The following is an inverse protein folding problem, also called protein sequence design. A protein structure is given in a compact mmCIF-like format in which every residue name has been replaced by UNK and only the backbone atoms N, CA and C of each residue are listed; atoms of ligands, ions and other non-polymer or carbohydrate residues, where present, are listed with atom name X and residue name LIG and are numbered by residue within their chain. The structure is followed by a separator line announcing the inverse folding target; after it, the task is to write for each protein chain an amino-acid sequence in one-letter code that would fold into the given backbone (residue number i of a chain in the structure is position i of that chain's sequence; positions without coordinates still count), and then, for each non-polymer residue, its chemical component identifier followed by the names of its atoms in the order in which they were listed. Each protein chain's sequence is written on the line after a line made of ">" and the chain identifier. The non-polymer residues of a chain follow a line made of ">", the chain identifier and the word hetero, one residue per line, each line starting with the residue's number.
data_IF_783760884861
#
_entry.id   IF_783760884861
#
_cell.length_a   1.000
_cell.length_b   1.000
_cell.length_c   1.000
_cell.angle_alpha   90.00
_cell.angle_beta   90.00
_cell.angle_gamma   90.00
#
_symmetry.space_group_name_H-M   'P 1'
#
loop_
_entity.id
_entity.type
_entity.pdbx_description
1 polymer ?
#
# COMPACT_ATOMS: atom_id res chain seq x y z
N UNK A 1 2.69 14.20 2.28
CA UNK A 1 2.94 13.15 3.66
C UNK A 1 3.43 11.74 3.11
N UNK A 2 4.03 11.42 3.46
CA UNK A 2 4.70 9.97 2.84
C UNK A 2 4.27 8.79 3.61
N UNK A 3 3.94 7.98 2.10
CA UNK A 3 2.59 6.74 2.84
C UNK A 3 3.59 5.33 2.17
N UNK A 4 3.01 4.24 2.31
CA UNK A 4 3.72 2.66 2.15
C UNK A 4 2.27 2.11 1.75
N UNK A 5 2.38 1.22 0.62
CA UNK A 5 1.56 0.46 -0.12
C UNK A 5 2.45 -0.92 -0.15
N UNK A 6 2.08 -2.01 0.52
CA UNK A 6 2.21 -3.67 0.11
C UNK A 6 2.11 -4.18 -1.23
N UNK A 7 2.18 -4.58 -1.75
CA UNK A 7 1.86 -4.77 -3.12
C UNK A 7 2.50 -6.48 -4.03
N UNK A 8 2.31 -6.94 -4.64
CA UNK A 8 3.30 -8.25 -5.62
C UNK A 8 4.06 -7.38 -6.66
N UNK A 9 5.13 -7.50 -6.72
CA UNK A 9 5.80 -7.43 -8.02
C UNK A 9 5.14 -7.08 -9.13
N UNK A 10 4.63 -7.70 -9.57
CA UNK A 10 3.39 -7.73 -10.78
C UNK A 10 2.24 -6.81 -10.89
N UNK A 11 1.75 -6.65 -9.60
CA UNK A 11 0.68 -5.26 -9.00
C UNK A 11 1.49 -4.01 -9.67
N UNK A 12 2.69 -4.11 -8.72
CA UNK A 12 3.72 -2.97 -8.95
C UNK A 12 3.95 -2.28 -10.43
N UNK A 13 4.14 -3.38 -11.53
CA UNK A 13 3.89 -2.78 -12.94
C UNK A 13 2.76 -2.17 -13.33
N UNK A 14 1.80 -2.59 -12.79
CA UNK A 14 0.36 -2.12 -13.26
C UNK A 14 0.06 -0.59 -12.53
N UNK A 15 0.38 -0.63 -11.28
CA UNK A 15 0.80 0.55 -10.44
C UNK A 15 1.21 1.99 -11.02
N UNK A 16 2.35 1.35 -10.80
CA UNK A 16 3.37 2.32 -11.71
C UNK A 16 3.12 3.07 -12.99
N UNK A 17 2.25 2.33 -13.94
CA UNK A 17 1.52 3.14 -15.01
C UNK A 17 0.18 3.54 -14.99
N UNK A 18 -0.69 3.19 -14.22
CA UNK A 18 -1.78 3.62 -13.69
C UNK A 18 -2.68 4.48 -12.44
N UNK A 19 -1.49 4.28 -11.63
CA UNK A 19 -1.37 4.46 -10.03
C UNK A 19 -2.52 3.71 -9.23
N UNK A 20 -3.13 4.27 -8.47
CA UNK A 20 -4.01 3.15 -7.88
C UNK A 20 -5.50 3.60 -7.97
N UNK A 21 -6.32 2.21 -8.40
CA UNK A 21 -7.49 3.08 -8.12
C UNK A 21 -8.11 1.97 -7.02
N UNK A 22 -8.83 2.91 -6.06
CA UNK A 22 -9.92 2.39 -5.27
C UNK A 22 -10.83 1.21 -5.35
N UNK A 23 -10.55 0.34 -4.54
CA UNK A 23 -11.18 -1.29 -5.49
C UNK A 23 -11.55 -2.12 -3.73
N UNK A 24 -12.80 -2.84 -4.27
CA UNK A 24 -12.83 -3.82 -3.04
C UNK A 24 -12.40 -5.17 -3.39
N UNK A 25 -10.90 -5.62 -2.54
CA UNK A 25 -10.64 -6.40 -2.48
C UNK A 25 -11.57 -7.64 -1.81
N UNK A 26 -10.76 -9.28 -2.59
CA UNK A 26 -11.67 -10.63 -2.33
C UNK A 26 -11.72 -10.48 -0.49
N UNK A 27 -10.98 -10.42 0.21
CA UNK A 27 -10.70 -10.24 1.94
C UNK A 27 -11.48 -9.35 2.86
N UNK A 28 -11.18 -7.86 1.83
CA UNK A 28 -12.16 -6.91 2.37
C UNK A 28 -13.34 -7.18 1.99
N UNK A 29 -14.07 -7.75 0.97
CA UNK A 29 -15.74 -8.20 1.01
C UNK A 29 -15.77 -9.37 2.27
N UNK A 30 -15.10 -10.11 2.52
CA UNK A 30 -15.31 -11.24 3.61
C UNK A 30 -15.29 -10.65 4.85
N UNK A 31 -14.91 -9.38 5.22
CA UNK A 31 -14.93 -8.48 6.56
C UNK A 31 -15.67 -7.43 6.22
N UNK A 32 -16.71 -7.43 5.46
CA UNK A 32 -17.78 -6.50 5.33
C UNK A 32 -17.48 -5.08 5.07
N UNK A 33 -16.03 -4.84 4.20
CA UNK A 33 -15.69 -3.38 3.93
C UNK A 33 -16.96 -2.97 2.47
N UNK A 34 -17.26 -1.46 3.08
CA UNK A 34 -18.22 -1.41 1.95
C UNK A 34 -17.86 -0.35 1.05
N UNK A 35 -16.72 0.56 0.98
CA UNK A 35 -16.27 1.42 0.25
C UNK A 35 -14.91 0.61 -0.50
N UNK A 36 -14.99 1.31 -1.86
CA UNK A 36 -13.64 1.15 -2.53
C UNK A 36 -12.73 1.98 -1.65
N UNK A 37 -11.26 1.17 -1.36
CA UNK A 37 -10.49 2.31 -1.10
C UNK A 37 -9.02 1.94 -1.23
N UNK A 38 -7.73 2.44 -1.31
CA UNK A 38 -6.59 2.02 -1.06
C UNK A 38 -5.94 1.92 0.06
N UNK A 39 -5.35 1.57 0.67
CA UNK A 39 -4.71 1.57 2.16
C UNK A 39 -3.26 1.67 1.73
N UNK A 40 -3.10 1.95 3.20
CA UNK A 40 -1.15 2.69 2.46
C UNK A 40 -0.98 2.54 4.55
N UNK A 41 0.20 2.08 4.99
CA UNK A 41 0.84 2.22 6.10
C UNK A 41 1.49 4.06 6.08
N UNK A 42 1.34 4.24 7.52
CA UNK A 42 1.58 5.56 7.66
C UNK A 42 3.09 6.30 8.37
N UNK A 43 4.14 4.65 8.47
CA UNK A 43 5.03 4.66 8.81
C UNK A 43 6.12 3.83 8.63
N UNK A 44 7.22 3.39 8.38
CA UNK A 44 7.99 2.19 8.29
C UNK A 44 7.51 1.01 9.38
N UNK A 45 7.44 1.79 10.47
CA UNK A 45 7.49 1.27 12.14
C UNK A 45 5.78 0.13 12.34
N UNK A 46 4.72 0.88 11.77
CA UNK A 46 3.52 0.35 11.40
C UNK A 46 3.68 -0.68 10.12
N UNK A 47 4.23 -0.57 9.11
CA UNK A 47 4.36 -2.02 8.26
C UNK A 47 5.40 -2.76 8.80
N UNK A 48 6.32 -2.40 9.53
CA UNK A 48 7.54 -3.59 10.05
C UNK A 48 6.00 -4.24 11.33
N UNK A 49 5.57 -3.45 12.20
CA UNK A 49 4.56 -4.18 13.05
C UNK A 49 3.70 -5.30 12.14
N UNK A 50 3.05 -4.90 10.81
CA UNK A 50 1.97 -5.61 10.67
C UNK A 50 2.62 -7.13 10.02
N UNK A 51 4.07 -6.87 9.06
CA UNK A 51 4.92 -7.63 9.14
C UNK A 51 5.06 -9.01 9.88
N UNK A 52 5.07 -8.27 11.06
CA UNK A 52 5.34 -9.61 12.48
C UNK A 52 3.92 -10.10 12.56
N UNK A 53 3.08 -9.82 12.39
CA UNK A 53 1.58 -10.30 12.73
C UNK A 53 0.60 -10.72 11.85
N UNK A 54 0.01 -10.30 11.35
CA UNK A 54 -0.90 -11.03 10.51
C UNK A 54 -0.70 -10.47 8.69
N UNK A 55 1.05 -9.39 8.36
CA UNK A 55 0.88 -8.92 6.52
C UNK A 55 1.33 -10.28 5.81
N UNK A 56 2.59 -11.11 6.97
CA UNK A 56 2.94 -12.10 6.36
C UNK A 56 1.64 -13.45 6.22
N UNK A 57 0.70 -13.50 7.15
CA UNK A 57 -0.35 -14.69 6.47
C UNK A 57 -1.32 -14.48 5.29
N UNK A 58 -1.62 -12.92 5.10
CA UNK A 58 -2.43 -12.35 4.12
C UNK A 58 -1.28 -12.75 2.68
N UNK A 59 0.00 -12.69 2.77
CA UNK A 59 0.65 -13.09 1.61
C UNK A 59 1.15 -14.59 1.29
N UNK A 60 0.54 -15.75 2.30
CA UNK A 60 1.42 -16.83 2.84
C UNK A 60 1.24 -18.13 1.05
N UNK A 61 0.06 -17.47 0.77
CA UNK A 61 -0.71 -18.37 -0.60
C UNK A 61 0.16 -17.40 -2.05
N UNK A 62 0.60 -16.63 -1.52
CA UNK A 62 1.37 -16.07 -2.55
C UNK A 62 2.78 -16.28 -2.81
N UNK A 63 3.13 -16.59 -4.28
CA UNK A 63 4.48 -17.37 -4.59
C UNK A 63 5.70 -16.25 -5.06
N UNK A 64 4.51 -14.54 -5.13
CA UNK A 64 5.57 -13.60 -5.67
C UNK A 64 5.68 -12.88 -4.61
N UNK A 65 7.74 -11.82 -4.82
CA UNK A 65 7.97 -10.89 -4.26
C UNK A 65 7.25 -9.96 -3.84
N UNK A 66 7.08 -9.86 -2.58
CA UNK A 66 6.08 -8.27 -2.04
C UNK A 66 7.27 -7.50 -2.52
N UNK A 67 6.53 -5.69 -2.63
CA UNK A 67 7.04 -4.58 -2.68
C UNK A 67 6.11 -3.57 -2.20
N UNK A 68 7.27 -2.91 -1.76
CA UNK A 68 6.95 -1.61 -0.67
C UNK A 68 6.77 -0.51 -1.99
N UNK A 69 5.48 0.24 -2.78
CA UNK A 69 5.30 1.79 -3.01
C UNK A 69 5.12 2.56 -1.98
N UNK A 70 5.70 3.78 -2.02
CA UNK A 70 6.11 4.89 -1.33
C UNK A 70 5.64 6.35 -2.36
N UNK A 71 4.59 6.54 -2.22
CA UNK A 71 4.04 7.46 -2.52
C UNK A 71 3.64 8.98 -1.54
N UNK A 72 3.95 9.94 -2.02
CA UNK A 72 3.67 11.67 -1.93
C UNK A 72 2.34 11.79 -1.88
N UNK A 73 1.22 12.20 -1.10
CA UNK A 73 0.22 12.21 -0.98
C UNK A 73 -0.33 14.18 -0.26
N UNK A 74 -0.95 14.76 -0.76
CA UNK A 74 -1.74 15.71 0.03
C UNK A 74 -2.63 15.33 1.49
N UNK A 75 -1.93 15.43 2.73
CA UNK A 75 -2.83 15.28 3.86
C UNK A 75 -4.52 15.18 3.62
N UNK A 76 -4.78 16.40 3.00
CA UNK A 76 -6.58 16.72 2.57
C UNK A 76 -6.91 15.10 1.84
N UNK A 77 -5.70 14.19 1.38
CA UNK A 77 -6.81 13.05 0.48
C UNK A 77 -7.04 12.17 1.35
N UNK A 78 -6.16 11.76 2.30
CA UNK A 78 -5.73 10.76 3.46
C UNK A 78 -6.73 10.49 4.73
N UNK A 79 -7.50 9.71 5.06
CA UNK A 79 -8.37 9.82 5.75
C UNK A 79 -7.77 8.90 6.90
N UNK A 80 -7.29 8.88 8.22
CA UNK A 80 -6.40 8.14 9.12
C UNK A 80 -7.58 8.25 10.49
N UNK A 81 -8.13 6.54 10.81
CA UNK A 81 -9.22 7.15 11.65
C UNK A 81 -8.02 6.75 13.31
N UNK A 82 -8.70 7.82 13.78
CA UNK A 82 -7.98 7.96 15.47
C UNK A 82 -8.25 6.65 16.20
N UNK A 83 -7.26 6.40 16.61
CA UNK A 83 -7.15 5.09 17.43
C UNK A 83 -5.94 4.28 16.38
N UNK A 84 -6.20 4.08 14.97
CA UNK A 84 -5.50 3.11 14.19
C UNK A 84 -4.29 4.03 13.23
N UNK A 85 -3.13 4.93 14.25
CA UNK A 85 -2.79 5.96 13.61
C UNK A 85 -1.42 5.28 12.05
N UNK A 86 -1.69 3.85 12.15
CA UNK A 86 -0.73 2.99 11.70
C UNK A 86 -1.54 3.05 10.13
N UNK A 87 -2.55 2.88 9.87
CA UNK A 87 -3.43 2.75 8.61
C UNK A 87 -3.81 3.80 8.11
N UNK A 88 -3.78 4.43 7.04
CA UNK A 88 -4.27 5.43 6.26
C UNK A 88 -5.13 4.68 4.81
N UNK A 89 -6.63 5.03 4.74
CA UNK A 89 -7.13 5.11 3.63
C UNK A 89 -7.31 6.20 2.68
N UNK A 90 -7.04 5.67 1.38
CA UNK A 90 -7.70 7.38 0.39
C UNK A 90 -9.06 6.35 -0.40
N UNK A 91 -9.93 6.77 -0.68
CA UNK A 91 -11.32 6.71 -1.08
C UNK A 91 -11.35 7.47 -2.60
N UNK A 92 -10.12 7.85 -3.18
CA UNK A 92 -10.30 8.15 -4.35
C UNK A 92 -8.86 8.08 -5.28
N UNK A 93 -8.73 8.09 -6.81
CA UNK A 93 -7.73 7.98 -7.50
C UNK A 93 -6.60 8.04 -6.81
N UNK A 94 -5.31 7.46 -7.32
CA UNK A 94 -4.21 8.17 -6.76
C UNK A 94 -2.95 7.83 -7.84
N UNK A 95 -2.77 9.12 -8.19
CA UNK A 95 -2.04 9.32 -9.63
C UNK A 95 -0.81 8.83 -9.98
N UNK A 96 -0.47 7.77 -10.83
CA UNK A 96 0.88 7.28 -10.80
C UNK A 96 2.34 8.29 -10.37
N UNK A 97 1.89 9.63 -10.79
CA UNK A 97 2.79 10.64 -10.58
C UNK A 97 2.88 10.90 -9.31
N UNK A 98 2.31 10.57 -8.09
CA UNK A 98 2.56 10.62 -6.52
C UNK A 98 2.98 9.64 -5.94
N UNK A 99 3.88 8.38 -6.92
CA UNK A 99 4.81 7.18 -6.70
C UNK A 99 5.87 7.97 -7.04
N UNK A 100 6.58 7.82 -5.49
CA UNK A 100 8.26 8.35 -5.77
C UNK A 100 9.17 7.55 -5.72
N UNK A 101 8.87 6.45 -5.22
CA UNK A 101 9.94 5.35 -5.04
C UNK A 101 8.82 4.05 -4.82
N UNK A 102 9.41 2.69 -4.85
CA UNK A 102 9.47 1.49 -4.87
C UNK A 102 10.72 0.50 -4.50
N UNK A 103 10.39 -0.27 -3.66
CA UNK A 103 11.78 -1.61 -2.84
C UNK A 103 11.01 -2.61 -2.53
N UNK A 104 11.98 -3.87 -2.89
CA UNK A 104 11.60 -5.21 -2.18
C UNK A 104 11.44 -5.15 -0.70
N UNK A 105 10.59 -5.62 -0.25
CA UNK A 105 10.66 -6.09 1.44
C UNK A 105 11.26 -6.29 1.56
N UNK A 106 12.17 -7.54 1.38
CA UNK A 106 12.74 -8.35 2.63
C UNK A 106 13.82 -7.94 2.12
N UNK A 107 14.63 -7.43 1.21
CA UNK A 107 16.06 -6.98 0.47
C UNK A 107 15.99 -5.20 0.93
N UNK A 108 15.50 -4.54 0.65
CA UNK A 108 15.07 -3.25 0.88
C UNK A 108 16.39 -2.68 -0.36
N UNK A 109 16.36 -3.66 -1.60
CA UNK A 109 16.28 -3.32 -3.10
C UNK A 109 15.22 -2.64 -3.68
N UNK A 110 16.03 -1.73 -4.09
CA UNK A 110 15.37 -0.28 -5.17
C UNK A 110 15.20 -0.77 -6.53
N UNK A 111 13.94 -0.74 -6.83
CA UNK A 111 13.05 -1.67 -7.75
C UNK A 111 12.78 0.21 -8.68
N UNK A 112 12.23 1.01 -8.24
CA UNK A 112 11.51 1.84 -8.50
C UNK A 112 12.22 3.60 -8.11
N UNK A 113 12.67 4.66 -8.50
CA UNK A 113 12.44 5.76 -8.26
C UNK A 113 12.29 7.00 -9.09
N UNK A 114 11.15 7.57 -8.72
CA UNK A 114 11.16 9.14 -9.40
C UNK A 114 12.39 9.87 -9.98
N UNK A 115 12.71 10.22 -10.85
CA UNK A 115 13.64 11.04 -10.94
C UNK A 115 13.27 12.57 -11.24
#
# INVERSE_FOLDING_TARGET
>A
MELLHVTTLSAMAVILREGFVPRIGPRSIDIGEQYPATFFFTSREALDSASWNWLSEAFEDTVEDLVVIVVELDPAMVHIATGTEFEARVLIPVPASAIVRAYDIDTNAELYRRR
#
